data_IF_242044026429
#
_entry.id   IF_242044026429
#
_cell.length_a   1.000
_cell.length_b   1.000
_cell.length_c   1.000
_cell.angle_alpha   90.00
_cell.angle_beta   90.00
_cell.angle_gamma   90.00
#
_symmetry.space_group_name_H-M   'P 1'
#
loop_
_entity.id
_entity.type
_entity.pdbx_description
1 polymer ?
#
# COMPACT_ATOMS: atom_id res chain seq x y z
N UNK A 1 35.37 -25.30 14.26
CA UNK A 1 35.17 -23.99 12.77
C UNK A 1 34.12 -24.88 11.74
N UNK A 2 34.29 -26.27 11.50
CA UNK A 2 32.79 -26.81 11.03
C UNK A 2 31.22 -26.09 11.65
N UNK A 3 31.06 -25.92 12.73
CA UNK A 3 29.86 -25.39 13.39
C UNK A 3 29.53 -23.75 13.36
N UNK A 4 30.52 -23.31 13.12
CA UNK A 4 30.95 -21.76 12.54
C UNK A 4 30.43 -21.79 11.40
N UNK A 5 30.35 -22.49 10.26
CA UNK A 5 30.86 -22.62 8.82
C UNK A 5 29.12 -23.04 9.06
N UNK A 6 28.30 -23.65 9.12
CA UNK A 6 27.09 -24.31 9.61
C UNK A 6 26.33 -23.35 9.65
N UNK A 7 26.60 -22.80 10.92
CA UNK A 7 25.32 -21.05 11.30
C UNK A 7 25.75 -20.19 10.34
N UNK A 8 27.43 -19.67 9.49
CA UNK A 8 26.95 -18.98 8.54
C UNK A 8 26.35 -19.53 7.12
N UNK A 9 26.14 -20.57 6.92
CA UNK A 9 25.44 -21.11 5.74
C UNK A 9 24.02 -20.52 6.28
N UNK A 10 23.22 -21.61 7.58
CA UNK A 10 22.03 -20.75 7.17
C UNK A 10 21.36 -20.06 7.46
N UNK A 11 22.57 -18.62 8.48
CA UNK A 11 22.28 -17.61 8.42
C UNK A 11 21.87 -17.01 7.26
N UNK A 12 22.59 -17.31 5.89
CA UNK A 12 22.78 -17.06 4.68
C UNK A 12 21.87 -17.37 3.97
N UNK A 13 21.31 -18.46 3.78
CA UNK A 13 20.09 -19.04 3.24
C UNK A 13 18.74 -18.38 4.04
N UNK A 14 18.64 -18.25 5.20
CA UNK A 14 17.24 -17.79 5.77
C UNK A 14 17.68 -16.03 5.46
N UNK A 15 18.60 -15.19 5.47
CA UNK A 15 18.60 -13.96 4.49
C UNK A 15 18.19 -13.74 3.53
N UNK A 16 18.91 -15.02 2.23
CA UNK A 16 18.53 -14.86 0.92
C UNK A 16 17.02 -15.20 0.89
N UNK A 17 16.36 -15.70 1.74
CA UNK A 17 14.99 -16.49 1.64
C UNK A 17 14.06 -15.03 1.78
N UNK A 18 14.16 -14.15 3.19
CA UNK A 18 14.21 -12.85 3.36
C UNK A 18 14.05 -11.85 1.76
N UNK A 19 15.43 -12.03 1.57
CA UNK A 19 15.53 -10.89 0.46
C UNK A 19 14.59 -11.56 -0.45
N UNK A 20 14.12 -12.89 -1.19
CA UNK A 20 13.29 -13.11 -1.84
C UNK A 20 12.01 -12.91 -1.90
N UNK A 21 11.53 -13.46 -0.35
CA UNK A 21 9.73 -12.94 -0.38
C UNK A 21 9.91 -11.65 0.10
N UNK A 22 10.96 -10.67 0.29
CA UNK A 22 11.04 -8.97 0.81
C UNK A 22 10.98 -8.11 -0.61
N UNK A 23 11.38 -8.47 -1.40
CA UNK A 23 12.22 -7.78 -3.22
C UNK A 23 10.74 -8.71 -3.82
N UNK A 24 10.40 -9.44 -3.70
CA UNK A 24 9.48 -10.35 -4.69
C UNK A 24 10.19 -11.21 -5.53
N UNK A 25 11.32 -11.68 -5.68
CA UNK A 25 11.83 -12.20 -6.78
C UNK A 25 11.12 -13.29 -7.21
N UNK A 26 11.19 -13.33 -8.48
CA UNK A 26 10.31 -14.28 -9.54
C UNK A 26 8.75 -13.98 -9.41
N UNK A 27 8.16 -12.62 -8.96
CA UNK A 27 7.11 -12.20 -9.58
C UNK A 27 6.66 -12.04 -10.49
N UNK A 28 5.78 -12.15 -11.61
CA UNK A 28 5.85 -11.68 -13.08
C UNK A 28 4.93 -10.88 -12.85
N UNK A 29 4.79 -9.43 -13.81
CA UNK A 29 3.64 -8.76 -13.95
C UNK A 29 2.15 -9.26 -14.43
N UNK A 30 1.30 -8.49 -14.09
CA UNK A 30 -0.02 -9.10 -14.63
C UNK A 30 -0.03 -9.03 -16.32
N UNK A 31 -0.79 -10.82 -16.75
CA UNK A 31 -0.93 -10.80 -18.10
C UNK A 31 -2.37 -9.78 -18.48
N UNK A 32 -2.52 -9.71 -19.66
CA UNK A 32 -3.46 -8.91 -20.35
C UNK A 32 -4.93 -9.66 -20.43
N UNK A 33 -4.57 -11.18 -19.77
CA UNK A 33 -5.80 -11.45 -19.35
C UNK A 33 -6.55 -11.68 -18.08
N UNK A 34 -5.86 -11.61 -17.29
CA UNK A 34 -5.64 -11.20 -16.07
C UNK A 34 -6.15 -10.12 -15.57
N UNK A 35 -5.80 -8.94 -16.18
CA UNK A 35 -5.90 -7.35 -16.37
C UNK A 35 -7.54 -7.45 -16.33
N UNK A 36 -7.57 -7.83 -17.95
CA UNK A 36 -8.72 -8.14 -18.26
C UNK A 36 -10.09 -8.93 -16.62
N UNK A 37 -9.67 -10.27 -16.67
CA UNK A 37 -10.41 -10.67 -15.72
C UNK A 37 -10.85 -10.22 -14.38
N UNK A 38 -10.06 -9.45 -13.79
CA UNK A 38 -9.72 -8.36 -12.38
C UNK A 38 -10.77 -7.19 -12.88
N UNK A 39 -10.49 -6.74 -13.63
CA UNK A 39 -11.72 -5.37 -14.09
C UNK A 39 -12.60 -5.65 -14.38
N UNK A 40 -13.00 -7.01 -14.97
CA UNK A 40 -14.42 -7.40 -15.25
C UNK A 40 -15.24 -7.71 -13.75
N UNK A 41 -14.22 -8.33 -12.95
CA UNK A 41 -15.14 -8.44 -11.22
C UNK A 41 -15.32 -6.96 -10.53
N UNK A 42 -14.15 -6.35 -10.79
CA UNK A 42 -14.50 -4.88 -9.81
C UNK A 42 -15.36 -3.83 -10.42
N UNK A 43 -15.44 -4.20 -11.74
CA UNK A 43 -16.98 -3.43 -12.22
C UNK A 43 -18.07 -3.97 -12.02
N UNK A 44 -18.02 -5.63 -12.17
CA UNK A 44 -19.57 -5.92 -11.84
C UNK A 44 -19.87 -5.71 -9.92
N UNK A 45 -18.98 -5.42 -9.42
CA UNK A 45 -19.21 -4.72 -7.50
C UNK A 45 -19.41 -2.86 -7.82
N UNK A 46 -20.06 -2.94 -8.89
CA UNK A 46 -20.36 -1.24 -8.57
C UNK A 46 -19.43 -0.33 -9.11
N UNK A 47 -17.89 -0.74 -9.04
CA UNK A 47 -16.97 0.31 -8.70
C UNK A 47 -17.19 1.39 -9.90
N UNK A 48 -16.99 2.64 -9.37
CA UNK A 48 -17.05 3.71 -9.88
C UNK A 48 -16.33 3.85 -11.24
N UNK A 49 -16.58 4.85 -12.46
CA UNK A 49 -15.62 4.45 -13.76
C UNK A 49 -14.40 5.07 -13.63
N UNK A 50 -14.24 6.48 -12.85
CA UNK A 50 -13.06 6.95 -12.62
C UNK A 50 -12.07 6.29 -12.20
N UNK A 51 -12.68 5.10 -11.09
CA UNK A 51 -11.31 4.58 -10.26
C UNK A 51 -11.15 3.07 -11.01
N UNK A 52 -11.53 2.01 -11.90
CA UNK A 52 -11.66 1.53 -12.76
C UNK A 52 -10.94 1.77 -13.68
N UNK A 53 -11.08 3.13 -14.15
CA UNK A 53 -9.73 3.96 -15.05
C UNK A 53 -8.68 3.92 -14.57
N UNK A 54 -8.12 4.30 -13.38
CA UNK A 54 -7.31 4.41 -12.61
C UNK A 54 -7.31 3.19 -12.29
N UNK A 55 -7.01 2.35 -11.69
CA UNK A 55 -6.90 0.93 -11.34
C UNK A 55 -6.37 -0.15 -12.94
N UNK A 56 -7.20 0.61 -14.15
CA UNK A 56 -6.84 0.06 -15.46
C UNK A 56 -4.91 0.80 -15.85
N UNK A 57 -4.92 1.76 -15.31
CA UNK A 57 -3.67 2.64 -15.64
C UNK A 57 -2.35 1.97 -14.77
N UNK A 58 -2.68 2.04 -13.44
CA UNK A 58 -2.28 0.94 -12.65
C UNK A 58 -1.57 -0.20 -13.11
N UNK A 59 -2.32 -1.39 -13.39
CA UNK A 59 -2.36 -2.51 -13.92
C UNK A 59 -1.52 -2.93 -15.02
N UNK A 60 -1.71 -1.82 -16.63
CA UNK A 60 -0.91 -1.69 -17.60
C UNK A 60 0.62 -0.80 -17.12
N UNK A 61 0.82 -0.67 -16.41
CA UNK A 61 2.39 -0.29 -15.99
C UNK A 61 3.02 -1.08 -15.24
N UNK A 62 2.37 -1.75 -14.74
CA UNK A 62 2.69 -3.74 -13.90
C UNK A 62 4.12 -3.95 -15.01
N UNK A 63 5.84 -3.62 -13.83
CA UNK A 63 6.56 -4.15 -14.21
C UNK A 63 7.15 -5.28 -13.30
N UNK A 64 6.51 -5.88 -12.96
CA UNK A 64 6.40 -7.03 -11.54
C UNK A 64 7.14 -6.62 -10.55
N UNK A 65 7.57 -5.45 -10.25
CA UNK A 65 8.74 -4.52 -9.64
C UNK A 65 8.03 -3.99 -8.16
N UNK A 66 8.46 -3.54 -7.44
CA UNK A 66 8.19 -2.67 -6.51
C UNK A 66 7.41 -1.66 -6.80
N UNK A 67 6.72 -1.20 -5.93
CA UNK A 67 6.12 0.49 -6.49
C UNK A 67 6.00 1.29 -5.12
N UNK A 68 5.99 2.45 -4.94
CA UNK A 68 5.53 3.48 -3.77
C UNK A 68 4.05 4.17 -4.28
N UNK A 69 3.49 4.37 -3.19
CA UNK A 69 2.51 4.88 -3.36
C UNK A 69 2.32 6.11 -2.18
N UNK A 70 2.13 7.88 -2.92
CA UNK A 70 1.99 8.66 -1.87
C UNK A 70 0.58 8.91 -1.91
N UNK A 71 0.21 8.72 -0.71
CA UNK A 71 -1.08 8.91 -0.25
C UNK A 71 -1.25 10.42 0.93
N UNK A 72 -2.19 11.24 0.28
CA UNK A 72 -2.68 12.61 1.02
C UNK A 72 -3.86 12.36 1.30
N UNK A 73 -3.78 12.02 2.63
CA UNK A 73 -4.87 12.36 3.31
C UNK A 73 -5.25 13.57 3.95
N UNK A 74 -6.56 13.30 3.69
CA UNK A 74 -7.97 14.74 3.88
C UNK A 74 -8.72 14.65 4.76
N UNK A 75 -9.10 14.89 5.95
CA UNK A 75 -10.13 14.47 6.92
C UNK A 75 -11.07 15.15 7.14
N UNK A 76 -12.32 14.53 7.11
CA UNK A 76 -13.41 15.50 7.55
C UNK A 76 -13.56 15.05 8.69
N UNK A 77 -14.38 15.93 9.73
CA UNK A 77 -14.28 15.06 11.21
C UNK A 77 -14.87 16.41 12.15
N UNK A 78 -15.23 15.75 13.29
CA UNK A 78 -15.47 16.81 14.53
C UNK A 78 -14.08 16.75 15.13
N UNK A 79 -13.89 18.12 16.07
CA UNK A 79 -13.09 18.51 17.02
C UNK A 79 -12.65 17.08 17.87
N UNK A 80 -13.67 16.69 18.82
CA UNK A 80 -14.50 15.61 19.64
C UNK A 80 -14.08 14.28 19.14
N UNK A 81 -13.90 13.92 17.77
CA UNK A 81 -13.46 12.80 16.95
C UNK A 81 -12.00 12.43 16.78
N UNK A 82 -10.98 13.54 17.39
CA UNK A 82 -9.93 13.38 16.87
C UNK A 82 -8.98 12.83 17.96
N UNK A 83 -7.83 12.04 17.65
CA UNK A 83 -6.73 11.67 19.07
C UNK A 83 -5.62 11.64 18.22
N UNK A 84 -4.49 12.58 18.76
CA UNK A 84 -3.24 12.30 18.24
C UNK A 84 -3.39 12.86 17.04
N UNK A 85 -4.03 13.99 16.14
CA UNK A 85 -4.49 14.51 15.36
C UNK A 85 -4.51 13.80 14.50
N UNK A 86 -5.65 12.94 14.58
CA UNK A 86 -6.04 11.95 13.50
C UNK A 86 -7.55 11.27 13.64
N UNK A 87 -8.29 11.18 12.90
CA UNK A 87 -9.45 10.64 13.18
C UNK A 87 -9.74 9.43 14.10
N UNK A 88 -10.32 8.51 15.36
CA UNK A 88 -10.28 7.69 15.35
C UNK A 88 -10.89 6.69 14.60
N UNK A 89 -11.39 6.83 13.88
CA UNK A 89 -12.25 5.59 12.32
C UNK A 89 -11.07 5.49 11.72
N UNK A 90 -10.31 6.36 11.18
CA UNK A 90 -8.96 6.55 10.38
C UNK A 90 -8.07 5.66 10.95
N UNK A 91 -7.59 6.01 12.31
CA UNK A 91 -6.78 4.87 13.19
C UNK A 91 -6.97 3.54 12.99
N UNK A 92 -8.70 3.15 13.20
CA UNK A 92 -9.00 1.80 13.19
C UNK A 92 -8.71 0.85 11.80
N UNK A 93 -9.20 1.92 11.03
CA UNK A 93 -8.78 1.99 9.19
C UNK A 93 -7.53 1.25 9.42
N UNK A 94 -6.68 1.99 9.82
CA UNK A 94 -4.94 2.52 9.68
C UNK A 94 -4.37 0.94 10.31
N UNK A 95 -4.77 0.31 11.55
CA UNK A 95 -4.48 -0.42 12.24
C UNK A 95 -5.03 -1.89 11.80
N UNK A 96 -5.92 -2.09 10.94
CA UNK A 96 -6.93 -2.88 9.74
C UNK A 96 -5.43 -3.10 8.73
N UNK A 97 -5.10 -2.70 7.98
CA UNK A 97 -4.99 -2.25 6.59
C UNK A 97 -3.55 -2.51 7.20
N UNK A 98 -2.67 -2.33 8.05
CA UNK A 98 -1.06 -2.35 8.77
C UNK A 98 -1.04 -3.81 8.39
N UNK A 99 -2.01 -4.54 8.99
CA UNK A 99 -1.45 -6.16 9.19
C UNK A 99 -1.75 -6.35 7.54
N UNK A 100 -2.44 -6.36 6.60
CA UNK A 100 -2.50 -6.79 5.29
C UNK A 100 -1.48 -6.65 4.39
N UNK A 101 -0.63 -5.44 4.81
CA UNK A 101 -0.02 -4.67 4.33
C UNK A 101 1.35 -5.84 4.42
N UNK A 102 1.79 -5.64 5.60
CA UNK A 102 3.10 -6.18 5.85
C UNK A 102 3.04 -7.65 5.44
N UNK A 103 1.57 -8.59 5.85
CA UNK A 103 1.76 -9.80 5.00
C UNK A 103 2.53 -10.21 4.17
N UNK A 104 2.52 -8.92 2.56
CA UNK A 104 3.36 -9.00 1.25
C UNK A 104 4.42 -7.88 1.36
N UNK A 105 5.25 -7.44 2.72
CA UNK A 105 6.57 -7.32 2.54
C UNK A 105 6.22 -5.63 2.22
N UNK A 106 4.78 -5.00 2.33
CA UNK A 106 4.33 -3.75 2.44
C UNK A 106 4.83 -3.08 3.62
N UNK A 107 4.75 -1.98 3.32
CA UNK A 107 5.20 -0.93 4.70
C UNK A 107 5.43 0.50 4.71
N UNK A 108 5.44 1.50 5.60
CA UNK A 108 5.18 2.84 5.40
C UNK A 108 7.21 3.15 5.12
N UNK A 109 7.03 4.34 4.14
CA UNK A 109 8.35 4.55 4.46
C UNK A 109 8.65 6.00 5.14
N UNK A 110 7.82 6.91 5.03
CA UNK A 110 7.59 8.11 5.95
C UNK A 110 6.07 7.84 5.67
N UNK A 111 5.89 8.64 7.26
CA UNK A 111 4.58 9.02 7.52
C UNK A 111 4.90 10.25 8.30
N UNK A 112 3.75 11.70 8.04
CA UNK A 112 4.25 12.85 8.44
C UNK A 112 2.75 13.92 8.37
N UNK A 113 2.74 14.76 9.30
CA UNK A 113 1.04 15.39 9.54
C UNK A 113 1.96 16.35 8.34
N UNK A 114 1.03 17.65 7.67
CA UNK A 114 0.81 18.19 6.89
C UNK A 114 0.81 19.31 7.46
N UNK A 115 1.55 20.51 7.76
CA UNK A 115 1.10 21.47 8.77
C UNK A 115 0.25 22.93 7.96
N UNK A 116 -0.89 23.28 8.48
CA UNK A 116 -1.81 24.27 7.97
C UNK A 116 -1.46 25.80 7.54
N UNK A 117 0.07 25.13 7.20
CA UNK A 117 0.73 26.72 6.68
C UNK A 117 1.54 26.27 5.47
N UNK A 118 2.15 27.56 4.91
CA UNK A 118 2.91 27.10 4.01
C UNK A 118 4.18 28.12 4.09
N UNK A 119 5.18 27.66 3.61
CA UNK A 119 6.66 28.86 3.60
C UNK A 119 6.27 29.61 2.51
N UNK A 120 6.26 29.44 1.26
CA UNK A 120 5.72 29.48 0.15
C UNK A 120 4.51 28.92 -0.54
N UNK A 121 3.43 30.10 -1.11
CA UNK A 121 2.75 29.26 -1.80
C UNK A 121 1.21 29.96 -1.28
N UNK A 122 -0.24 29.81 -1.95
CA UNK A 122 -1.24 29.88 -1.17
C UNK A 122 -1.41 29.27 0.13
N UNK A 123 -1.88 29.49 1.04
CA UNK A 123 -2.57 28.58 1.87
C UNK A 123 -3.57 27.99 2.06
N UNK A 124 -4.80 28.68 0.57
CA UNK A 124 -5.97 27.92 0.57
C UNK A 124 -5.86 26.82 -0.02
N UNK A 125 -4.76 26.12 -0.55
CA UNK A 125 -4.30 24.91 -2.01
C UNK A 125 -3.56 24.06 -0.23
N UNK A 126 -3.27 24.23 0.73
CA UNK A 126 -2.86 22.87 1.76
C UNK A 126 -4.06 22.67 2.98
N UNK A 127 -4.66 21.89 2.19
CA UNK A 127 -6.19 20.69 2.62
C UNK A 127 -5.64 19.77 3.28
N UNK A 128 -4.49 19.24 3.02
CA UNK A 128 -4.12 18.25 3.33
C UNK A 128 -3.71 17.50 4.86
N UNK A 129 -4.06 16.97 5.37
CA UNK A 129 -3.54 16.60 7.04
C UNK A 129 -2.64 15.90 7.32
N UNK A 130 -2.23 14.88 6.15
CA UNK A 130 -1.42 13.88 6.69
C UNK A 130 -0.93 14.06 4.86
N UNK A 131 0.67 13.10 5.22
CA UNK A 131 1.42 12.42 3.88
C UNK A 131 1.91 10.64 4.31
N UNK A 132 1.98 9.80 3.46
CA UNK A 132 2.42 8.43 4.34
C UNK A 132 2.89 8.26 2.78
N UNK A 133 4.13 7.65 2.04
CA UNK A 133 4.48 7.26 1.54
C UNK A 133 4.77 5.56 1.67
N UNK A 134 3.80 4.68 0.97
CA UNK A 134 4.24 3.68 1.22
C UNK A 134 4.74 2.57 0.24
N UNK A 135 5.20 1.96 0.48
CA UNK A 135 6.19 0.57 -0.32
C UNK A 135 5.38 -0.32 -0.09
N UNK A 136 5.10 -0.62 -1.72
CA UNK A 136 4.02 -2.01 -1.78
C UNK A 136 5.18 -2.92 -3.00
N UNK A 137 5.71 -4.34 -2.54
CA UNK A 137 6.37 -5.44 -3.04
C UNK A 137 6.45 -5.23 -4.89
N UNK A 138 4.79 -5.26 -5.07
CA UNK A 138 4.26 -5.24 -6.82
C UNK A 138 2.89 -5.01 -6.43
N UNK A 139 2.95 -4.35 -6.93
CA UNK A 139 1.43 -3.84 -7.95
C UNK A 139 0.83 -5.07 -7.78
N UNK A 140 0.58 -6.50 -7.87
CA UNK A 140 0.07 -7.27 -7.54
C UNK A 140 -0.58 -7.58 -6.15
N UNK A 141 0.39 -8.23 -5.60
CA UNK A 141 0.34 -7.80 -3.71
C UNK A 141 -0.90 -6.87 -3.76
N UNK A 142 -0.65 -5.32 -3.90
CA UNK A 142 -1.34 -4.35 -3.75
C UNK A 142 -2.75 -4.16 -4.05
N UNK A 143 -2.87 -5.29 -5.25
CA UNK A 143 -4.39 -5.13 -5.90
C UNK A 143 -4.85 -6.35 -5.29
N UNK A 144 -4.31 -7.66 -5.17
CA UNK A 144 -5.00 -8.77 -4.09
C UNK A 144 -5.46 -8.55 -2.99
N UNK A 145 -4.66 -7.34 -2.53
CA UNK A 145 -5.38 -6.98 -1.04
C UNK A 145 -6.43 -6.02 -1.32
N UNK A 146 -6.55 -5.06 -1.64
CA UNK A 146 -7.45 -4.24 -2.10
C UNK A 146 -8.82 -4.42 -2.78
N UNK A 147 -8.54 -5.74 -3.40
CA UNK A 147 -9.97 -6.60 -4.06
C UNK A 147 -10.58 -7.83 -2.88
N UNK A 148 -9.79 -8.03 -2.10
CA UNK A 148 -10.08 -8.92 -0.81
C UNK A 148 -11.13 -8.69 -0.13
N UNK A 149 -11.85 -9.79 0.03
CA UNK A 149 -12.99 -9.66 1.05
C UNK A 149 -12.61 -9.16 2.27
N UNK A 150 -12.16 -9.30 2.67
CA UNK A 150 -10.74 -8.88 4.21
C UNK A 150 -11.24 -7.50 4.01
N UNK A 151 -10.09 -6.72 3.11
CA UNK A 151 -10.43 -5.67 3.32
C UNK A 151 -12.16 -4.65 2.75
N UNK A 152 -12.70 -5.27 1.75
CA UNK A 152 -13.41 -4.39 1.17
C UNK A 152 -14.60 -4.60 2.65
N UNK A 153 -14.33 -5.28 3.46
CA UNK A 153 -15.48 -4.90 4.32
C UNK A 153 -14.68 -3.76 5.85
N UNK A 154 -13.99 -3.60 5.41
CA UNK A 154 -13.04 -2.45 6.37
C UNK A 154 -12.75 -0.58 5.50
N UNK A 155 -13.24 -1.28 4.40
CA UNK A 155 -12.77 0.06 3.36
C UNK A 155 -13.98 0.95 2.94
#
# INVERSE_FOLDING_TARGET
>A
MKIRLINATVFLALYLAFLAWYDGWGMDPFTAEEVNTLLSKVEAQGTNPEELKNLRRLLKDDDGEEFFMLNLNRYEYAENEVQQGVPVAYQHYGQAVIQMILKNAGHPIYSGEIPDYLLVGDAKDASWHEIILMRYRSRRDFVSMVTSDEYLKIA
#
